data_IF_533616461348
#
_entry.id   IF_533616461348
#
_cell.length_a   1.000
_cell.length_b   1.000
_cell.length_c   1.000
_cell.angle_alpha   90.00
_cell.angle_beta   90.00
_cell.angle_gamma   90.00
#
_symmetry.space_group_name_H-M   'P 1'
#
loop_
_entity.id
_entity.type
_entity.pdbx_description
1 polymer ?
#
# COMPACT_ATOMS: atom_id res chain seq x y z
N UNK A 1 -7.87 10.08 11.06
CA UNK A 1 -7.18 8.54 11.05
C UNK A 1 -6.51 8.58 12.25
N UNK A 2 -5.43 9.29 12.50
CA UNK A 2 -4.77 8.82 14.16
C UNK A 2 -5.70 9.15 15.26
N UNK A 3 -6.08 9.91 15.62
CA UNK A 3 -6.77 10.46 16.35
C UNK A 3 -8.32 9.82 17.49
N UNK A 4 -9.07 9.42 15.62
CA UNK A 4 -10.47 9.31 16.38
C UNK A 4 -10.73 7.79 16.57
N UNK A 5 -11.20 7.78 17.84
CA UNK A 5 -11.77 6.61 18.63
C UNK A 5 -12.84 5.38 17.61
N UNK A 6 -14.17 6.15 17.20
CA UNK A 6 -14.61 5.45 16.79
C UNK A 6 -14.52 4.75 15.15
N UNK A 7 -14.50 3.67 15.27
CA UNK A 7 -14.14 2.55 13.97
C UNK A 7 -14.57 2.91 12.34
N UNK A 8 -16.22 3.23 12.95
CA UNK A 8 -16.94 3.48 11.64
C UNK A 8 -16.37 5.09 10.81
N UNK A 9 -16.11 5.79 11.60
CA UNK A 9 -15.83 7.27 11.20
C UNK A 9 -14.20 6.89 10.31
N UNK A 10 -13.34 6.41 10.73
CA UNK A 10 -12.41 5.97 10.27
C UNK A 10 -12.45 5.23 8.89
N UNK A 11 -13.36 3.82 9.06
CA UNK A 11 -13.64 3.25 8.08
C UNK A 11 -14.29 4.37 6.62
N UNK A 12 -15.26 4.81 6.59
CA UNK A 12 -15.91 6.21 5.99
C UNK A 12 -15.22 7.02 5.21
N UNK A 13 -14.04 7.68 6.54
CA UNK A 13 -13.08 8.35 6.22
C UNK A 13 -11.91 7.59 5.26
N UNK A 14 -11.63 6.28 5.30
CA UNK A 14 -10.42 5.59 4.62
C UNK A 14 -11.25 5.12 3.05
N UNK A 15 -12.64 4.60 3.54
CA UNK A 15 -13.07 4.43 2.03
C UNK A 15 -13.30 5.65 1.05
N UNK A 16 -13.59 6.62 1.63
CA UNK A 16 -14.00 8.20 0.87
C UNK A 16 -12.38 8.47 0.35
N UNK A 17 -11.57 8.37 1.05
CA UNK A 17 -10.07 9.10 0.59
C UNK A 17 -9.19 8.15 -0.56
N UNK A 18 -10.03 6.67 -0.39
CA UNK A 18 -8.62 5.96 -1.22
C UNK A 18 -9.85 5.40 -2.82
N UNK A 19 -11.12 6.24 -2.59
CA UNK A 19 -11.86 6.52 -3.98
C UNK A 19 -12.10 7.60 -4.55
N UNK A 20 -11.11 8.84 -4.16
CA UNK A 20 -10.88 10.03 -4.71
C UNK A 20 -11.03 9.74 -6.51
N UNK A 21 -11.87 10.36 -7.14
CA UNK A 21 -11.52 10.66 -8.25
C UNK A 21 -11.35 9.41 -9.17
N UNK A 22 -11.97 7.95 -8.11
CA UNK A 22 -11.57 6.54 -8.62
C UNK A 22 -12.85 6.26 -10.21
N UNK A 23 -13.48 6.32 -10.39
CA UNK A 23 -14.63 6.79 -11.74
C UNK A 23 -13.77 7.52 -13.02
N UNK A 24 -13.31 8.61 -12.52
CA UNK A 24 -12.58 9.78 -13.40
C UNK A 24 -10.96 9.07 -13.94
N UNK A 25 -10.08 8.77 -12.82
CA UNK A 25 -9.07 8.26 -12.99
C UNK A 25 -8.69 7.01 -13.42
N UNK A 26 -9.65 5.90 -13.28
CA UNK A 26 -9.34 4.67 -13.33
C UNK A 26 -9.26 4.85 -14.80
N UNK A 27 -10.15 4.97 -16.08
CA UNK A 27 -10.32 5.10 -17.31
C UNK A 27 -8.80 5.39 -17.99
N UNK A 28 -8.63 6.78 -17.28
CA UNK A 28 -7.28 7.77 -17.30
C UNK A 28 -6.23 6.94 -17.09
N UNK A 29 -6.20 6.59 -16.17
CA UNK A 29 -4.92 5.10 -15.77
C UNK A 29 -4.79 4.06 -16.85
N UNK A 30 -6.02 3.46 -17.09
CA UNK A 30 -5.57 2.62 -18.43
C UNK A 30 -5.55 3.20 -20.03
N UNK A 31 -5.71 3.85 -20.26
CA UNK A 31 -4.92 4.98 -21.16
C UNK A 31 -3.60 5.20 -21.26
N UNK A 32 -3.17 5.48 -20.07
CA UNK A 32 -1.73 6.29 -19.87
C UNK A 32 -0.72 4.69 -20.00
N UNK A 33 -1.42 3.87 -19.07
CA UNK A 33 -0.57 2.28 -19.21
C UNK A 33 -0.23 2.02 -20.56
N UNK A 34 -1.45 2.35 -21.84
CA UNK A 34 -1.50 1.44 -22.56
C UNK A 34 -0.60 2.21 -23.62
N UNK A 35 -0.62 3.90 -23.49
CA UNK A 35 0.17 4.54 -24.18
C UNK A 35 1.71 4.37 -23.85
N UNK A 36 1.71 4.64 -22.58
CA UNK A 36 3.19 4.18 -22.07
C UNK A 36 3.70 3.20 -22.54
N UNK A 37 2.74 1.54 -22.97
CA UNK A 37 3.65 0.90 -23.47
C UNK A 37 4.04 1.12 -24.82
N UNK A 38 3.00 1.41 -25.51
CA UNK A 38 3.08 1.29 -26.99
C UNK A 38 4.12 2.89 -27.36
N UNK A 39 4.08 3.94 -26.69
CA UNK A 39 5.65 4.71 -26.58
C UNK A 39 6.72 3.44 -26.45
N UNK A 40 7.21 2.68 -25.39
CA UNK A 40 8.40 1.88 -25.11
C UNK A 40 8.65 1.39 -26.36
N UNK A 41 7.89 0.38 -27.06
CA UNK A 41 7.93 -0.57 -28.01
C UNK A 41 8.17 0.08 -29.46
N UNK A 42 7.85 1.54 -29.85
CA UNK A 42 8.09 2.44 -30.47
C UNK A 42 9.56 2.43 -30.73
N UNK A 43 9.95 2.79 -29.26
CA UNK A 43 11.47 3.49 -28.96
C UNK A 43 12.45 2.07 -29.02
N UNK A 44 11.95 0.64 -29.19
CA UNK A 44 12.73 -0.05 -29.12
C UNK A 44 12.73 -1.40 -27.67
N UNK A 45 11.74 -0.50 -26.43
CA UNK A 45 12.07 -0.79 -25.04
C UNK A 45 11.04 -1.89 -25.42
N UNK A 46 11.76 -3.10 -24.07
CA UNK A 46 10.33 -4.07 -24.01
C UNK A 46 9.07 -3.73 -23.22
N UNK A 47 9.76 -2.65 -22.24
CA UNK A 47 8.34 -1.80 -21.55
C UNK A 47 8.83 -0.55 -21.10
N UNK A 48 7.92 0.26 -20.33
CA UNK A 48 8.10 1.81 -20.37
C UNK A 48 8.86 1.42 -19.14
N UNK A 49 8.85 0.14 -18.13
CA UNK A 49 9.65 0.83 -16.89
C UNK A 49 11.05 0.66 -17.47
N UNK A 50 11.50 -0.29 -18.27
CA UNK A 50 12.93 -0.61 -19.28
C UNK A 50 13.32 0.96 -19.54
N UNK A 51 12.22 1.71 -20.14
CA UNK A 51 12.46 2.88 -21.18
C UNK A 51 13.17 3.83 -19.95
N UNK A 52 12.48 4.04 -18.83
CA UNK A 52 12.71 4.83 -17.58
C UNK A 52 13.73 4.49 -16.96
N UNK A 53 14.06 3.45 -16.61
CA UNK A 53 15.33 2.85 -16.01
C UNK A 53 16.68 2.51 -16.58
N UNK A 54 16.55 3.35 -18.04
CA UNK A 54 18.05 2.81 -18.44
C UNK A 54 19.05 4.65 -18.16
N UNK A 55 18.11 5.77 -17.89
CA UNK A 55 18.81 6.94 -17.10
C UNK A 55 18.87 6.94 -15.68
N UNK A 56 18.33 5.88 -15.41
CA UNK A 56 18.20 5.59 -13.80
C UNK A 56 19.17 4.57 -13.12
N UNK A 57 19.78 4.93 -11.87
CA UNK A 57 21.16 4.39 -11.27
C UNK A 57 20.38 2.72 -11.38
N UNK A 58 19.28 2.57 -11.68
CA UNK A 58 18.85 0.79 -11.06
C UNK A 58 19.36 -0.08 -12.59
N UNK A 59 19.03 1.00 -14.23
CA UNK A 59 19.42 0.55 -15.15
C UNK A 59 18.51 -0.41 -15.62
N UNK A 60 17.82 -0.92 -14.82
CA UNK A 60 17.21 -2.16 -15.88
C UNK A 60 15.62 -2.13 -14.69
N UNK A 61 14.59 -2.71 -15.34
CA UNK A 61 13.30 -3.07 -14.46
C UNK A 61 13.62 -4.51 -13.32
N UNK A 62 14.39 -5.19 -14.21
CA UNK A 62 14.55 -6.49 -13.37
C UNK A 62 15.48 -6.17 -12.10
N UNK A 63 16.28 -5.22 -12.25
CA UNK A 63 17.13 -4.95 -10.99
C UNK A 63 16.21 -3.88 -9.60
N UNK A 64 15.40 -3.50 -10.37
CA UNK A 64 14.48 -2.59 -9.28
C UNK A 64 13.41 -3.64 -8.95
N UNK A 65 12.79 -4.61 -9.68
CA UNK A 65 12.03 -5.65 -9.17
C UNK A 65 12.80 -6.72 -7.91
N UNK A 66 13.93 -7.07 -8.61
CA UNK A 66 15.20 -8.31 -7.90
C UNK A 66 15.13 -7.56 -6.50
N UNK A 67 15.95 -6.19 -6.49
CA UNK A 67 15.59 -5.39 -4.94
C UNK A 67 14.55 -5.29 -4.43
N UNK A 68 13.14 -4.84 -4.72
CA UNK A 68 12.19 -4.60 -3.83
C UNK A 68 11.80 -6.33 -3.39
N UNK A 69 12.12 -7.44 -4.26
CA UNK A 69 12.09 -8.68 -3.77
C UNK A 69 12.89 -9.57 -2.70
N UNK A 70 14.27 -8.44 -2.68
CA UNK A 70 14.94 -9.08 -1.56
C UNK A 70 14.90 -8.27 -0.40
N UNK A 71 14.67 -6.86 -0.75
CA UNK A 71 14.05 -6.64 0.73
C UNK A 71 12.75 -6.26 1.28
N UNK A 72 11.58 -7.41 0.47
CA UNK A 72 10.79 -8.26 0.96
C UNK A 72 11.22 -9.03 1.93
N UNK A 73 11.79 -10.04 1.11
CA UNK A 73 12.36 -11.17 1.91
C UNK A 73 12.76 -11.17 3.03
N UNK A 74 13.95 -9.68 3.22
CA UNK A 74 14.75 -9.70 4.47
C UNK A 74 13.84 -8.47 5.60
N UNK A 75 12.54 -8.08 5.15
CA UNK A 75 11.60 -7.47 6.32
C UNK A 75 10.21 -8.23 6.74
N UNK A 76 10.03 -9.74 5.81
CA UNK A 76 8.71 -10.62 6.45
C UNK A 76 9.29 -10.96 7.81
N UNK A 77 10.32 -11.64 8.23
CA UNK A 77 10.13 -11.74 9.73
C UNK A 77 10.11 -10.94 10.74
N UNK A 78 10.48 -9.32 10.30
CA UNK A 78 9.86 -8.36 11.58
C UNK A 78 8.70 -8.06 10.82
N UNK A 79 8.22 -7.98 9.70
CA UNK A 79 6.58 -7.43 9.37
C UNK A 79 5.67 -8.74 10.63
N UNK A 80 6.45 -10.05 10.55
CA UNK A 80 5.42 -11.52 10.99
C UNK A 80 5.15 -10.58 12.44
N UNK A 81 6.59 -10.67 13.31
CA UNK A 81 6.53 -10.07 14.90
C UNK A 81 5.60 -8.92 14.53
N UNK A 82 6.05 -7.47 14.43
CA UNK A 82 4.93 -6.33 14.37
C UNK A 82 4.17 -6.63 14.12
N UNK A 83 3.28 -7.06 12.66
CA UNK A 83 1.35 -7.82 12.79
C UNK A 83 1.29 -8.39 13.72
N UNK A 84 1.94 -9.45 14.74
CA UNK A 84 0.75 -9.81 15.56
C UNK A 84 0.76 -9.04 16.72
N UNK A 85 1.59 -8.56 17.19
CA UNK A 85 2.11 -7.29 18.01
C UNK A 85 0.77 -6.28 17.90
N UNK A 86 0.68 -5.73 16.69
CA UNK A 86 -0.39 -4.88 16.47
C UNK A 86 -2.11 -5.72 16.97
N UNK A 87 -1.97 -6.73 15.95
CA UNK A 87 -3.28 -7.11 15.86
C UNK A 87 -3.69 -7.87 17.39
N UNK A 88 -2.82 -8.13 18.15
CA UNK A 88 -2.96 -9.41 19.65
C UNK A 88 -3.58 -7.97 20.76
N UNK A 89 -2.38 -6.91 20.76
CA UNK A 89 -1.83 -5.86 21.85
C UNK A 89 -2.48 -4.40 21.44
N UNK A 90 -2.46 -3.94 20.62
CA UNK A 90 -2.76 -2.52 20.15
C UNK A 90 -4.46 -3.33 19.51
N UNK A 91 -5.31 -3.55 19.04
CA UNK A 91 -6.40 -3.57 18.17
C UNK A 91 -7.12 -4.57 19.05
N UNK A 92 -6.38 -5.59 19.84
CA UNK A 92 -7.33 -6.34 21.10
C UNK A 92 -7.49 -5.66 22.06
N UNK A 93 -6.38 -5.14 22.99
CA UNK A 93 -6.72 -3.79 24.17
C UNK A 93 -7.85 -3.07 23.56
N UNK A 94 -7.61 -2.40 22.45
CA UNK A 94 -8.54 -0.72 21.94
C UNK A 94 -10.14 -1.49 21.96
N UNK A 95 -10.17 -2.91 21.20
CA UNK A 95 -11.63 -3.78 21.01
C UNK A 95 -12.15 -3.65 22.21
N UNK A 96 -11.69 -4.16 23.68
CA UNK A 96 -11.79 -4.60 24.57
C UNK A 96 -12.15 -3.03 25.35
N UNK A 97 -11.81 -2.21 25.55
CA UNK A 97 -11.41 -0.48 25.78
C UNK A 97 -13.20 -0.45 25.07
N UNK A 98 -13.44 -0.07 24.27
CA UNK A 98 -14.71 0.14 23.23
C UNK A 98 -15.89 -0.84 23.62
N UNK A 99 -15.75 -1.93 23.93
CA UNK A 99 -16.62 -2.83 23.85
C UNK A 99 -16.62 -3.61 22.56
N UNK A 100 -16.27 -3.22 21.67
CA UNK A 100 -16.47 -4.23 20.32
C UNK A 100 -15.77 -4.99 20.45
N UNK A 101 -16.48 -6.48 19.25
CA UNK A 101 -15.95 -7.40 18.89
C UNK A 101 -15.14 -7.19 17.74
N UNK A 102 -13.52 -7.75 17.86
CA UNK A 102 -12.49 -7.78 17.26
C UNK A 102 -12.53 -9.27 16.01
N UNK A 103 -12.41 -8.94 14.94
CA UNK A 103 -12.85 -9.55 13.86
C UNK A 103 -11.32 -10.39 13.87
N UNK A 104 -10.40 -10.46 14.48
CA UNK A 104 -8.99 -11.27 14.07
C UNK A 104 -8.60 -10.53 13.05
N UNK A 105 -8.50 -9.59 11.97
CA UNK A 105 -8.10 -9.38 11.21
C UNK A 105 -7.80 -7.57 11.45
N UNK A 106 -6.44 -7.29 10.89
CA UNK A 106 -5.74 -6.21 10.71
C UNK A 106 -6.29 -5.38 9.54
N UNK A 107 -7.00 -4.41 10.02
CA UNK A 107 -8.17 -3.52 8.90
C UNK A 107 -7.18 -2.21 8.49
N UNK A 108 -7.18 -1.77 7.19
CA UNK A 108 -5.99 -0.63 7.15
C UNK A 108 -6.44 0.59 8.24
N UNK A 109 -8.30 0.65 8.13
CA UNK A 109 -8.50 1.86 8.95
C UNK A 109 -8.07 1.89 10.34
N UNK A 110 -7.56 1.04 11.52
CA UNK A 110 -7.37 0.94 12.54
C UNK A 110 -5.71 0.46 12.86
N UNK A 111 -4.94 0.13 11.43
CA UNK A 111 -3.12 0.13 11.75
C UNK A 111 -1.92 1.49 12.07
N UNK A 112 -3.42 2.79 12.29
CA UNK A 112 -2.66 4.19 12.05
C UNK A 112 -2.22 3.84 14.45
N UNK A 113 -0.98 3.92 14.25
CA UNK A 113 -0.90 4.42 15.70
C UNK A 113 -0.71 5.57 16.45
N UNK A 114 -1.38 6.00 17.30
CA UNK A 114 -1.89 6.94 17.92
C UNK A 114 -0.97 7.37 18.76
N UNK A 115 0.07 6.35 18.98
CA UNK A 115 1.04 6.53 19.88
C UNK A 115 3.01 6.84 19.39
N UNK A 116 3.08 7.45 18.48
CA UNK A 116 4.04 7.66 17.86
C UNK A 116 3.91 9.73 17.37
N UNK A 117 3.94 9.95 19.31
CA UNK A 117 3.95 11.67 19.33
C UNK A 117 4.48 11.36 21.10
#
# INVERSE_FOLDING_TARGET
MKKCRKPETRKGLYTAFQSRCSKENYPLLQEIVQMRHKLANMLGYPNHASYETELLMSKSAETVSTFLSELLEKLRPMWAKEKEYISARIEGKRCKELGIPFDGKMNPYMTLPSTLA
#
